data_IF_391545501200
#
_entry.id   IF_391545501200
#
_cell.length_a   1.000
_cell.length_b   1.000
_cell.length_c   1.000
_cell.angle_alpha   90.00
_cell.angle_beta   90.00
_cell.angle_gamma   90.00
#
_symmetry.space_group_name_H-M   'P 1'
#
loop_
_entity.id
_entity.type
_entity.pdbx_description
1 polymer ?
#
# COMPACT_ATOMS: atom_id res chain seq x y z
N UNK A 1 2.86 -26.98 2.83
CA UNK A 1 2.15 -26.27 4.06
C UNK A 1 1.73 -26.74 5.34
N UNK A 2 2.01 -26.27 6.02
CA UNK A 2 0.91 -27.19 7.35
C UNK A 2 -0.48 -27.01 7.52
N UNK A 3 -1.09 -27.96 7.55
CA UNK A 3 -2.61 -27.89 7.59
C UNK A 3 -3.75 -26.79 8.30
N UNK A 4 -3.11 -26.33 8.73
CA UNK A 4 -3.64 -25.14 9.93
C UNK A 4 -4.03 -23.62 8.48
N UNK A 5 -2.84 -23.25 8.53
CA UNK A 5 -1.89 -22.36 7.48
C UNK A 5 -2.98 -22.03 6.14
N UNK A 6 -3.13 -23.61 5.48
CA UNK A 6 -4.26 -23.61 4.44
C UNK A 6 -5.49 -23.30 4.60
N UNK A 7 -5.96 -23.68 5.66
CA UNK A 7 -7.52 -23.53 6.34
C UNK A 7 -7.62 -21.86 6.78
N UNK A 8 -6.55 -21.22 7.15
CA UNK A 8 -6.48 -19.45 7.71
C UNK A 8 -6.22 -18.90 6.50
N UNK A 9 -5.72 -19.85 5.08
CA UNK A 9 -5.72 -18.56 4.23
C UNK A 9 -6.73 -19.12 3.17
N UNK A 10 -7.65 -19.91 3.38
CA UNK A 10 -8.64 -20.63 2.29
C UNK A 10 -9.85 -19.64 3.26
N UNK A 11 -10.02 -19.13 4.14
CA UNK A 11 -10.99 -18.70 5.50
C UNK A 11 -10.68 -17.58 4.80
N UNK A 12 -9.90 -16.92 4.64
CA UNK A 12 -9.40 -15.22 3.99
C UNK A 12 -9.77 -15.22 2.62
N UNK A 13 -9.63 -15.81 2.06
CA UNK A 13 -10.11 -16.01 0.51
C UNK A 13 -11.63 -15.59 0.87
N UNK A 14 -12.42 -16.46 1.42
CA UNK A 14 -13.77 -16.50 1.40
C UNK A 14 -14.25 -15.76 2.04
N UNK A 15 -13.79 -15.01 2.91
CA UNK A 15 -13.97 -13.29 3.34
C UNK A 15 -13.54 -12.48 2.13
N UNK A 16 -12.68 -12.40 1.64
CA UNK A 16 -12.30 -11.73 0.64
C UNK A 16 -13.64 -11.19 -0.77
N UNK A 17 -14.47 -12.57 -1.15
CA UNK A 17 -14.96 -13.09 -1.92
C UNK A 17 -16.38 -12.51 -1.61
N UNK A 18 -16.75 -12.50 0.02
CA UNK A 18 -18.24 -11.84 0.64
C UNK A 18 -17.73 -10.39 0.58
N UNK A 19 -16.35 -9.84 0.56
CA UNK A 19 -16.13 -8.25 0.45
C UNK A 19 -16.63 -7.92 -0.38
N UNK A 20 -15.73 -8.64 -1.46
CA UNK A 20 -15.62 -8.36 -3.37
C UNK A 20 -17.84 -8.09 -3.55
N UNK A 21 -18.37 -9.48 -2.92
CA UNK A 21 -19.67 -9.55 -3.48
C UNK A 21 -20.64 -8.37 -3.02
N UNK A 22 -20.24 -7.74 -1.40
CA UNK A 22 -20.98 -6.35 -1.32
C UNK A 22 -20.17 -5.29 -1.61
N UNK A 23 -19.44 -5.21 -1.85
CA UNK A 23 -18.68 -4.15 -2.60
C UNK A 23 -19.11 -3.81 -4.26
N UNK A 24 -19.97 -4.59 -4.50
CA UNK A 24 -20.72 -4.99 -5.70
C UNK A 24 -21.69 -4.43 -6.10
N UNK A 25 -22.38 -5.54 -4.90
CA UNK A 25 -24.19 -5.30 -5.03
C UNK A 25 -24.48 -3.43 -4.39
N UNK A 26 -23.40 -3.25 -3.41
CA UNK A 26 -23.87 -1.55 -3.05
C UNK A 26 -23.22 -0.56 -3.94
N UNK A 27 -22.78 -0.82 -5.22
CA UNK A 27 -21.84 -0.02 -6.07
C UNK A 27 -22.74 1.62 -6.19
N UNK A 28 -22.10 2.22 -5.88
CA UNK A 28 -22.24 4.10 -5.89
C UNK A 28 -22.24 4.10 -6.90
N UNK A 29 -22.97 4.37 -7.87
CA UNK A 29 -22.53 5.27 -9.73
C UNK A 29 -22.54 6.91 -8.95
N UNK A 30 -23.00 7.40 -8.13
CA UNK A 30 -22.51 8.85 -7.86
C UNK A 30 -20.86 8.70 -7.26
N UNK A 31 -20.11 8.14 -6.73
CA UNK A 31 -18.82 8.02 -6.89
C UNK A 31 -18.02 8.12 -8.00
N UNK A 32 -17.09 8.84 -8.30
CA UNK A 32 -16.62 9.02 -9.48
C UNK A 32 -14.97 7.79 -9.62
N UNK A 33 -14.72 7.90 -10.80
CA UNK A 33 -14.18 6.18 -10.96
C UNK A 33 -12.54 6.65 -10.78
N UNK A 34 -12.08 7.97 -10.45
CA UNK A 34 -10.91 8.71 -10.27
C UNK A 34 -10.74 9.48 -8.98
N UNK A 35 -12.09 9.18 -8.44
CA UNK A 35 -12.38 9.21 -6.56
C UNK A 35 -11.03 8.46 -5.90
N UNK A 36 -10.31 9.23 -4.63
CA UNK A 36 -9.15 8.39 -4.22
C UNK A 36 -9.96 7.29 -3.25
N UNK A 37 -10.71 7.54 -2.78
CA UNK A 37 -11.91 6.61 -2.03
C UNK A 37 -13.24 6.63 -2.46
N UNK A 38 -13.81 5.12 -2.19
CA UNK A 38 -15.19 4.75 -2.37
C UNK A 38 -16.00 4.30 -1.25
N UNK A 39 -16.65 4.28 -0.80
CA UNK A 39 -17.26 3.51 0.68
C UNK A 39 -17.47 2.32 0.69
N UNK A 40 -17.97 1.67 -0.56
CA UNK A 40 -17.88 0.24 -0.43
C UNK A 40 -16.43 -0.68 -1.26
N UNK A 41 -16.06 -0.05 -1.76
CA UNK A 41 -14.33 -0.58 -2.06
C UNK A 41 -13.36 0.08 -1.75
N UNK A 42 -13.21 1.18 -0.55
CA UNK A 42 -12.20 1.44 0.39
C UNK A 42 -11.36 2.24 -0.94
N UNK A 43 -10.13 2.36 -0.59
CA UNK A 43 -9.56 2.86 -1.55
C UNK A 43 -10.00 2.69 -3.01
N UNK A 44 -10.19 3.66 -3.93
CA UNK A 44 -10.06 3.97 -5.08
C UNK A 44 -9.63 3.30 -6.27
N UNK A 45 -8.40 2.67 -5.74
CA UNK A 45 -7.40 1.83 -6.61
C UNK A 45 -7.85 0.93 -6.84
N UNK A 46 -8.51 0.20 -5.96
CA UNK A 46 -9.41 -1.22 -5.24
C UNK A 46 -10.44 -1.12 -6.16
N UNK A 47 -11.13 -0.17 -6.27
CA UNK A 47 -12.40 0.19 -7.88
C UNK A 47 -11.86 -0.19 -8.93
N UNK A 48 -11.36 0.60 -9.41
CA UNK A 48 -10.49 0.60 -10.49
C UNK A 48 -9.70 -0.87 -11.17
N UNK A 49 -9.02 -1.35 -10.12
CA UNK A 49 -8.27 -2.64 -10.14
C UNK A 49 -9.60 -3.67 -10.54
N UNK A 50 -10.63 -3.31 -9.67
CA UNK A 50 -11.82 -4.42 -10.40
C UNK A 50 -12.48 -4.44 -11.46
N UNK A 51 -12.70 -2.86 -12.05
CA UNK A 51 -12.54 -2.42 -13.53
C UNK A 51 -11.56 -3.97 -14.61
N UNK A 52 -10.71 -3.09 -14.36
CA UNK A 52 -9.32 -3.97 -14.97
C UNK A 52 -9.79 -5.19 -15.00
N UNK A 53 -9.85 -6.15 -13.98
CA UNK A 53 -10.44 -7.41 -13.63
C UNK A 53 -11.22 -7.93 -14.88
N UNK A 54 -12.41 -7.13 -14.42
CA UNK A 54 -13.77 -7.18 -15.61
C UNK A 54 -13.39 -7.98 -17.02
N UNK A 55 -12.89 -6.68 -17.15
CA UNK A 55 -12.06 -6.12 -18.90
C UNK A 55 -10.95 -7.31 -19.11
N UNK A 56 -11.18 -8.26 -18.51
CA UNK A 56 -9.90 -9.71 -18.85
C UNK A 56 -10.57 -10.96 -19.12
N UNK A 57 -12.29 -10.30 -19.51
CA UNK A 57 -13.69 -11.25 -20.06
C UNK A 57 -13.15 -12.75 -19.43
N UNK A 58 -13.01 -12.97 -17.69
CA UNK A 58 -13.23 -14.08 -17.50
C UNK A 58 -11.89 -14.86 -17.07
N UNK A 59 -10.85 -14.33 -17.55
CA UNK A 59 -9.67 -15.08 -17.31
C UNK A 59 -9.43 -15.60 -16.06
N UNK A 60 -9.80 -14.56 -15.25
CA UNK A 60 -9.97 -14.91 -13.48
C UNK A 60 -11.29 -15.17 -13.03
N UNK A 61 -11.42 -16.73 -12.77
CA UNK A 61 -12.38 -16.87 -11.92
C UNK A 61 -12.75 -16.12 -10.23
N UNK A 62 -13.91 -16.26 -9.62
CA UNK A 62 -13.72 -15.45 -8.25
C UNK A 62 -13.06 -16.07 -7.44
N UNK A 63 -12.07 -16.80 -7.02
CA UNK A 63 -11.23 -17.26 -6.20
C UNK A 63 -9.65 -16.47 -6.38
N UNK A 64 -9.78 -16.60 -8.27
CA UNK A 64 -8.25 -15.76 -8.63
C UNK A 64 -8.75 -14.24 -7.92
N UNK A 65 -9.88 -13.90 -8.45
CA UNK A 65 -10.39 -11.98 -8.04
C UNK A 65 -9.68 -11.85 -6.58
N UNK A 66 -10.60 -12.67 -5.69
CA UNK A 66 -10.60 -12.39 -4.64
C UNK A 66 -9.02 -13.01 -3.94
N UNK A 67 -8.30 -13.90 -4.37
CA UNK A 67 -6.61 -14.19 -4.00
C UNK A 67 -5.86 -12.96 -4.50
N UNK A 68 -6.01 -12.06 -5.12
CA UNK A 68 -5.28 -10.77 -5.85
C UNK A 68 -5.49 -9.70 -4.82
N UNK A 69 -7.26 -9.94 -4.31
CA UNK A 69 -7.43 -8.87 -3.46
C UNK A 69 -6.55 -9.10 -1.82
N UNK A 70 -6.93 -10.16 -1.63
CA UNK A 70 -5.83 -11.24 -0.53
C UNK A 70 -4.61 -10.50 -0.36
N UNK A 71 -3.88 -10.90 -1.52
CA UNK A 71 -2.37 -10.55 -1.63
C UNK A 71 -2.15 -8.93 -1.51
N UNK A 72 -3.12 -8.18 -2.21
CA UNK A 72 -2.91 -6.60 -2.11
C UNK A 72 -3.32 -6.20 -0.63
N UNK A 73 -4.76 -6.72 0.39
CA UNK A 73 -4.19 -6.17 1.43
C UNK A 73 -3.32 -7.06 2.38
N UNK A 74 -2.91 -8.18 2.16
CA UNK A 74 -1.45 -8.61 2.72
C UNK A 74 -0.10 -8.05 2.76
N UNK A 75 0.29 -7.96 1.86
CA UNK A 75 1.00 -6.62 0.93
C UNK A 75 1.12 -5.49 1.84
N UNK A 76 0.16 -4.49 1.96
CA UNK A 76 -0.14 -3.48 2.43
C UNK A 76 -0.23 -3.32 4.17
N UNK A 77 -0.33 -4.26 4.65
CA UNK A 77 -0.39 -4.76 6.43
C UNK A 77 1.16 -4.94 6.57
N UNK A 78 1.60 -5.88 5.37
CA UNK A 78 3.15 -6.42 6.09
C UNK A 78 4.20 -5.44 5.65
N UNK A 79 3.83 -4.62 5.33
CA UNK A 79 4.50 -3.14 4.62
C UNK A 79 4.49 -2.07 5.37
N UNK A 80 3.58 -1.84 5.33
CA UNK A 80 3.15 -0.05 5.28
C UNK A 80 3.20 -0.05 7.29
N UNK A 81 2.30 -0.84 7.35
CA UNK A 81 2.27 -0.59 8.93
C UNK A 81 3.47 -0.56 9.52
N UNK A 82 4.78 -1.39 9.28
CA UNK A 82 6.08 -1.80 10.18
C UNK A 82 6.30 -0.05 9.68
N UNK A 83 6.54 -0.34 8.33
CA UNK A 83 7.30 0.67 7.68
C UNK A 83 6.65 2.46 8.59
N UNK A 84 5.67 2.73 8.22
CA UNK A 84 4.97 3.66 9.39
C UNK A 84 5.51 3.81 11.00
N UNK A 85 5.23 2.48 11.58
CA UNK A 85 5.55 2.19 12.87
C UNK A 85 7.06 2.95 13.04
N UNK A 86 8.29 2.13 12.35
CA UNK A 86 9.26 2.80 12.26
C UNK A 86 9.75 4.20 11.93
N UNK A 87 9.40 4.38 11.07
CA UNK A 87 9.22 6.20 10.53
C UNK A 87 8.94 7.25 11.58
N UNK A 88 7.47 6.82 12.79
CA UNK A 88 6.74 7.49 13.26
C UNK A 88 8.33 7.64 14.58
N UNK A 89 8.54 6.38 14.91
CA UNK A 89 9.51 6.18 16.36
C UNK A 89 10.85 6.29 16.06
N UNK A 90 11.53 6.79 14.65
CA UNK A 90 13.01 7.42 13.73
C UNK A 90 12.36 8.75 14.27
N UNK A 91 11.22 9.81 13.92
CA UNK A 91 10.94 10.85 13.90
C UNK A 91 10.92 11.42 15.37
N UNK A 92 10.07 10.72 16.10
CA UNK A 92 10.00 11.21 17.77
C UNK A 92 11.01 10.84 18.94
N UNK A 93 11.96 9.93 18.36
CA UNK A 93 13.28 9.87 19.37
C UNK A 93 14.21 10.81 18.78
N UNK A 94 14.20 11.31 17.80
CA UNK A 94 14.81 12.70 17.59
C UNK A 94 14.77 14.23 16.91
N UNK A 95 14.73 14.55 18.72
CA UNK A 95 14.23 16.03 18.46
C UNK A 95 14.76 17.00 17.32
N UNK A 96 15.91 17.01 16.81
CA UNK A 96 16.38 17.39 15.40
C UNK A 96 15.65 17.43 14.28
N UNK A 97 15.11 15.65 14.13
CA UNK A 97 14.47 15.06 13.03
C UNK A 97 13.15 15.85 13.03
N UNK A 98 12.34 15.75 14.20
CA UNK A 98 11.27 16.31 14.49
C UNK A 98 10.60 17.85 14.43
N UNK A 99 11.30 18.86 14.74
CA UNK A 99 11.65 19.82 14.57
C UNK A 99 11.71 20.42 13.23
N UNK A 100 12.50 19.95 12.82
CA UNK A 100 12.96 19.75 11.02
C UNK A 100 11.96 19.77 9.94
N UNK A 101 11.43 18.38 10.58
CA UNK A 101 9.85 18.29 9.57
C UNK A 101 8.77 19.02 10.51
N UNK A 102 8.77 19.46 11.24
CA UNK A 102 7.70 20.40 11.83
C UNK A 102 7.44 21.43 11.30
N UNK A 103 9.33 22.34 11.03
CA UNK A 103 9.05 23.66 10.47
C UNK A 103 9.16 23.39 8.72
N UNK A 104 9.40 21.90 8.15
CA UNK A 104 9.20 21.81 6.54
C UNK A 104 7.73 21.81 6.29
N UNK A 105 6.50 20.89 7.05
CA UNK A 105 5.33 21.40 6.86
C UNK A 105 4.98 22.52 7.08
N UNK A 106 5.25 23.13 8.18
CA UNK A 106 5.02 24.59 8.28
C UNK A 106 4.92 25.37 7.04
N UNK A 107 6.11 25.31 6.71
CA UNK A 107 6.77 26.37 5.61
C UNK A 107 5.88 25.62 4.19
N UNK A 108 5.36 24.03 3.81
CA UNK A 108 4.91 23.40 2.95
C UNK A 108 3.27 24.37 3.19
N UNK A 109 2.73 23.90 3.98
CA UNK A 109 1.31 24.08 4.19
C UNK A 109 0.79 25.47 4.74
N UNK A 110 1.66 26.42 4.92
CA UNK A 110 1.45 27.36 5.75
C UNK A 110 1.29 27.99 7.42
N UNK A 111 0.97 28.88 8.40
CA UNK A 111 1.24 29.31 9.48
C UNK A 111 -0.21 28.28 9.80
N UNK A 112 -0.19 27.68 10.74
CA UNK A 112 -1.75 27.40 11.64
C UNK A 112 -2.36 25.51 10.94
N UNK A 113 -1.73 25.14 9.66
CA UNK A 113 -2.65 24.02 9.44
C UNK A 113 -2.68 22.84 10.36
N UNK A 114 -1.50 22.99 11.06
CA UNK A 114 -1.55 21.84 12.76
C UNK A 114 -2.72 22.57 13.68
N UNK A 115 -3.25 23.54 13.34
CA UNK A 115 -4.51 24.19 14.08
C UNK A 115 -5.65 24.45 13.78
N UNK A 116 -5.66 24.14 12.55
CA UNK A 116 -6.93 24.41 11.11
C UNK A 116 -7.30 23.74 11.20
N UNK A 117 -6.98 22.34 11.11
CA UNK A 117 -7.74 20.83 10.97
C UNK A 117 -7.72 20.71 9.42
N UNK A 118 -7.44 21.27 8.57
CA UNK A 118 -7.15 21.20 7.21
C UNK A 118 -6.32 19.93 6.83
N UNK A 119 -6.87 19.08 5.98
CA UNK A 119 -6.21 18.00 5.11
C UNK A 119 -5.07 18.32 4.28
N UNK A 120 -4.34 18.07 4.91
CA UNK A 120 -2.68 17.18 4.41
C UNK A 120 -3.13 16.81 2.81
N UNK A 121 -2.32 17.80 1.66
CA UNK A 121 -2.38 17.76 0.11
C UNK A 121 -1.25 16.63 0.07
N UNK A 122 -1.95 14.89 -0.13
CA UNK A 122 -0.98 14.00 0.05
C UNK A 122 0.47 13.66 -1.37
N UNK A 123 0.20 14.61 -2.39
CA UNK A 123 0.73 14.83 -3.48
C UNK A 123 2.04 15.70 -2.84
N UNK A 124 1.87 16.57 -2.27
CA UNK A 124 2.77 17.19 -1.65
C UNK A 124 3.81 17.05 -0.54
N UNK A 125 3.41 16.25 0.17
CA UNK A 125 4.39 15.35 1.04
C UNK A 125 4.92 14.44 0.49
N UNK A 126 4.13 13.32 -0.08
CA UNK A 126 4.73 12.68 -0.95
C UNK A 126 5.84 12.98 -1.71
N UNK A 127 6.22 14.23 -2.03
CA UNK A 127 6.81 14.47 -2.88
C UNK A 127 8.38 15.76 -2.21
N UNK A 128 8.07 15.69 -0.61
CA UNK A 128 8.98 16.33 0.00
C UNK A 128 10.00 15.68 0.38
N UNK A 129 11.27 16.09 0.13
CA UNK A 129 12.37 15.88 -0.50
C UNK A 129 13.37 15.46 1.38
N UNK A 130 12.63 15.98 2.53
CA UNK A 130 12.87 16.02 3.98
C UNK A 130 12.10 14.38 4.34
N UNK A 131 10.53 14.59 4.01
CA UNK A 131 9.90 13.26 4.17
C UNK A 131 10.55 12.16 3.38
N UNK A 132 11.28 12.41 2.22
CA UNK A 132 11.52 10.81 0.95
C UNK A 132 13.23 10.55 2.23
N UNK A 133 13.60 11.60 2.37
CA UNK A 133 14.75 11.13 3.07
C UNK A 133 15.18 10.26 4.30
N UNK A 134 14.44 10.81 5.46
CA UNK A 134 13.45 10.26 6.49
C UNK A 134 12.98 8.58 6.16
N UNK A 135 12.02 8.43 5.30
CA UNK A 135 11.47 7.40 4.63
C UNK A 135 12.22 6.53 4.54
N UNK A 136 13.01 6.91 3.50
CA UNK A 136 14.25 5.90 3.32
C UNK A 136 15.48 5.32 3.99
N UNK A 137 15.73 6.28 4.97
CA UNK A 137 16.67 5.79 6.14
C UNK A 137 16.01 5.20 7.05
N UNK A 138 14.61 4.91 7.00
CA UNK A 138 13.75 4.39 8.04
C UNK A 138 13.64 3.12 7.79
N UNK A 139 13.28 2.97 6.11
CA UNK A 139 13.77 1.41 5.28
C UNK A 139 15.06 1.17 5.15
N UNK A 140 16.06 2.09 5.48
CA UNK A 140 17.51 1.59 5.51
C UNK A 140 17.91 0.81 6.76
N UNK A 141 16.96 1.07 7.83
CA UNK A 141 17.62 0.54 8.96
C UNK A 141 16.51 -0.14 9.14
N UNK A 142 15.17 -0.40 9.17
CA UNK A 142 14.08 -1.20 9.54
C UNK A 142 13.86 -2.63 8.77
N UNK A 143 14.05 -2.59 7.69
CA UNK A 143 13.61 -3.30 6.49
C UNK A 143 14.32 -4.05 5.75
N UNK A 144 14.33 -5.34 5.77
CA UNK A 144 15.05 -6.68 5.69
C UNK A 144 14.26 -7.32 4.18
N UNK A 145 14.71 -6.99 3.06
CA UNK A 145 14.21 -7.68 1.80
C UNK A 145 14.69 -8.63 0.82
N UNK A 146 14.35 -10.04 1.33
CA UNK A 146 15.14 -10.95 0.12
C UNK A 146 14.51 -10.53 -1.13
N UNK A 147 15.05 -10.02 -2.02
CA UNK A 147 14.65 -10.12 -3.82
C UNK A 147 15.16 -11.60 -4.05
N UNK A 148 14.18 -12.33 -4.81
CA UNK A 148 14.38 -13.73 -5.64
C UNK A 148 14.44 -13.12 -7.05
N UNK A 149 15.19 -14.11 -7.74
CA UNK A 149 15.13 -13.84 -9.71
C UNK A 149 15.17 -15.45 -9.89
N UNK A 150 14.64 -16.33 -10.99
CA UNK A 150 14.92 -17.31 -11.82
C UNK A 150 15.57 -16.74 -12.88
N UNK A 151 16.38 -16.88 -13.57
CA UNK A 151 16.91 -17.06 -14.89
C UNK A 151 16.49 -18.10 -15.82
N UNK A 152 15.46 -17.87 -17.06
CA UNK A 152 14.81 -18.57 -17.51
C UNK A 152 15.74 -19.25 -19.08
N UNK A 153 16.52 -18.19 -19.37
CA UNK A 153 17.53 -18.88 -20.46
C UNK A 153 18.80 -18.60 -19.94
N UNK A 154 20.05 -19.14 -20.24
CA UNK A 154 21.30 -19.42 -19.87
C UNK A 154 21.96 -17.81 -19.94
N UNK A 155 22.24 -17.01 -19.43
CA UNK A 155 22.69 -15.38 -19.01
C UNK A 155 24.18 -15.41 -18.70
N UNK A 156 24.65 -14.04 -18.89
CA UNK A 156 26.39 -14.36 -18.02
C UNK A 156 26.21 -12.75 -17.38
N UNK A 157 26.49 -12.81 -16.11
CA UNK A 157 26.40 -11.52 -15.46
C UNK A 157 27.69 -11.42 -14.71
N UNK A 158 27.88 -10.62 -15.34
CA UNK A 158 29.70 -10.02 -15.71
C UNK A 158 30.31 -11.53 -16.07
N UNK A 159 31.05 -11.81 -14.96
CA UNK A 159 31.67 -13.13 -14.84
C UNK A 159 31.21 -14.51 -14.64
N UNK A 160 29.86 -14.38 -14.07
CA UNK A 160 29.06 -15.86 -13.65
C UNK A 160 28.26 -15.88 -14.59
N UNK A 161 27.82 -17.18 -15.10
CA UNK A 161 27.35 -17.83 -15.80
C UNK A 161 26.01 -18.32 -15.01
N UNK A 162 24.75 -17.95 -15.54
CA UNK A 162 23.33 -17.98 -14.53
C UNK A 162 22.72 -18.83 -15.52
#
# INVERSE_FOLDING_TARGET
MKPNARKSRDNCIEAMKLWRQHAVEHMDSSVKDDAAWDPEWGLGAIKRRNKLVDATEGLFEEEGRASIDLALIWSLNSNVIPASFWYLTEVLASKDIFERIQNEIEHECGPGIASSGEMLDPVRQINNALLQAVYAETLRLHVATLITRTVKKGQTVRSWLL
#
